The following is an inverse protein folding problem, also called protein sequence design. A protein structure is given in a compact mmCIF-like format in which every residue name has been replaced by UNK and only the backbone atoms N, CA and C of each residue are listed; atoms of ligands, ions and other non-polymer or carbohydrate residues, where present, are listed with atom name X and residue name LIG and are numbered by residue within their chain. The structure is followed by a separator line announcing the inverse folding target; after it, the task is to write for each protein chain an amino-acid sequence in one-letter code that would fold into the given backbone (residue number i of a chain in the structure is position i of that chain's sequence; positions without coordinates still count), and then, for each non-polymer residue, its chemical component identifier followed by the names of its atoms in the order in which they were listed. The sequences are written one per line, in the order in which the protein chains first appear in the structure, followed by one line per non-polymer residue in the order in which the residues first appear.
data_IF_819160766402
#
_entry.id   IF_819160766402
#
_cell.length_a   1.000
_cell.length_b   1.000
_cell.length_c   1.000
_cell.angle_alpha   90.00
_cell.angle_beta   90.00
_cell.angle_gamma   90.00
#
_symmetry.space_group_name_H-M   'P 1'
#
loop_
_entity.id
_entity.type
_entity.pdbx_description
1 polymer ?
#
# COMPACT_ATOMS: atom_id res chain seq x y z
N UNK A 1 5.05 -13.55 19.42
CA UNK A 1 5.01 -12.99 18.80
C UNK A 1 3.98 -13.70 17.23
N UNK A 2 2.73 -13.98 16.85
CA UNK A 2 2.46 -14.87 16.11
C UNK A 2 2.99 -14.51 14.62
N UNK A 3 3.40 -15.26 14.02
CA UNK A 3 3.74 -15.16 12.81
C UNK A 3 2.64 -15.85 11.60
N UNK A 4 2.06 -14.36 11.69
CA UNK A 4 0.80 -14.67 10.42
C UNK A 4 1.46 -14.63 9.13
N UNK A 5 0.94 -15.71 8.51
CA UNK A 5 1.21 -15.62 6.77
C UNK A 5 0.24 -14.70 6.30
N UNK A 6 -0.69 -14.95 6.82
CA UNK A 6 -1.85 -14.01 6.26
C UNK A 6 -3.34 -13.30 7.17
N UNK A 7 -3.41 -11.79 6.92
CA UNK A 7 -3.83 -11.28 7.75
C UNK A 7 -5.11 -10.59 6.92
N UNK A 8 -6.57 -10.81 6.94
CA UNK A 8 -7.80 -9.99 6.32
C UNK A 8 -8.46 -8.88 7.34
N UNK A 9 -8.55 -8.50 6.73
CA UNK A 9 -9.60 -7.21 8.31
C UNK A 9 -10.30 -6.53 7.40
N UNK A 10 -11.84 -6.64 7.59
CA UNK A 10 -13.07 -6.39 7.18
C UNK A 10 -13.77 -5.29 7.73
N UNK A 11 -13.26 -4.07 7.48
CA UNK A 11 -14.31 -2.73 7.70
C UNK A 11 -13.73 -2.14 8.95
N UNK A 12 -11.99 -2.66 9.54
CA UNK A 12 -11.45 -1.97 11.08
C UNK A 12 -11.87 -0.64 11.07
N UNK A 13 -12.52 -0.12 12.33
CA UNK A 13 -13.34 0.86 12.52
C UNK A 13 -11.79 1.56 13.15
N UNK A 14 -11.35 2.75 12.99
CA UNK A 14 -10.41 3.46 13.21
C UNK A 14 -9.17 2.72 12.99
N UNK A 15 -9.06 2.73 11.98
CA UNK A 15 -7.51 2.23 11.30
C UNK A 15 -6.75 2.81 10.73
N UNK A 16 -5.40 3.66 11.77
CA UNK A 16 -4.32 4.62 11.42
C UNK A 16 -3.32 3.73 10.73
N UNK A 17 -2.60 4.91 10.56
CA UNK A 17 -1.68 4.23 9.64
C UNK A 17 -0.23 3.55 10.65
N UNK A 18 -0.50 4.31 11.86
CA UNK A 18 0.59 3.62 13.20
C UNK A 18 -0.10 1.73 13.01
N UNK A 19 -1.62 1.69 13.42
CA UNK A 19 -1.65 0.60 13.17
C UNK A 19 -0.99 -0.79 11.68
N UNK A 20 -1.62 -0.32 10.81
CA UNK A 20 -1.11 -0.79 9.62
C UNK A 20 0.76 -0.85 9.54
N UNK A 21 1.05 -0.22 10.10
CA UNK A 21 3.06 -0.19 10.18
C UNK A 21 3.07 -1.17 11.26
N UNK A 22 2.51 -1.29 12.06
CA UNK A 22 2.56 -2.42 13.12
C UNK A 22 2.64 -4.08 13.17
N UNK A 23 1.67 -4.05 11.90
CA UNK A 23 1.24 -5.34 11.02
C UNK A 23 1.88 -6.27 10.95
N UNK A 24 2.66 -7.18 11.60
CA UNK A 24 3.61 -8.26 10.82
C UNK A 24 2.80 -9.32 10.82
N UNK A 25 2.67 -9.50 9.23
CA UNK A 25 2.27 -10.72 8.43
C UNK A 25 2.86 -10.14 6.72
N UNK A 26 2.93 -11.33 6.07
CA UNK A 26 3.34 -11.84 5.20
C UNK A 26 2.74 -11.09 3.83
N UNK A 27 1.02 -11.33 4.26
CA UNK A 27 -0.29 -10.94 3.30
C UNK A 27 -0.96 -10.11 3.96
N UNK A 28 -1.23 -8.81 4.08
CA UNK A 28 -2.33 -8.33 4.59
C UNK A 28 -3.32 -8.11 3.23
N UNK A 29 -4.50 -7.90 3.79
CA UNK A 29 -6.15 -7.82 2.67
C UNK A 29 -6.43 -6.74 3.54
N UNK A 30 -7.25 -5.55 3.36
CA UNK A 30 -8.35 -4.87 4.30
C UNK A 30 -8.86 -4.31 3.02
N UNK A 31 -10.64 -4.80 3.48
CA UNK A 31 -11.53 -3.81 3.34
C UNK A 31 -11.85 -2.63 4.08
N UNK A 32 -11.94 -1.26 3.79
CA UNK A 32 -11.84 -0.11 4.75
C UNK A 32 -12.89 0.86 3.60
N UNK A 33 -13.29 1.73 4.26
CA UNK A 33 -14.02 3.00 3.81
C UNK A 33 -13.24 4.19 4.55
N UNK A 34 -12.44 4.11 5.86
CA UNK A 34 -11.50 4.88 6.52
C UNK A 34 -10.22 5.36 6.68
N UNK A 35 -9.71 4.94 5.52
CA UNK A 35 -8.25 5.80 4.91
C UNK A 35 -8.47 6.80 4.37
N UNK A 36 -6.94 7.71 4.18
CA UNK A 36 -6.62 8.22 3.66
C UNK A 36 -5.50 8.19 2.70
N UNK A 37 -5.43 8.40 1.51
CA UNK A 37 -4.30 8.97 0.83
C UNK A 37 -2.97 9.26 1.28
N UNK A 38 -3.12 10.04 2.29
CA UNK A 38 -1.76 10.36 3.07
C UNK A 38 -1.60 9.13 3.83
N UNK A 39 -2.48 8.53 4.61
CA UNK A 39 -1.86 7.57 5.47
C UNK A 39 -1.47 6.61 4.55
N UNK A 40 -1.89 6.16 3.27
CA UNK A 40 -1.20 5.23 2.45
C UNK A 40 0.08 5.57 1.68
N UNK A 41 0.29 7.26 1.84
CA UNK A 41 1.63 7.75 1.16
C UNK A 41 2.37 7.48 2.23
N UNK A 42 2.46 7.80 4.31
CA UNK A 42 2.90 7.61 5.02
C UNK A 42 3.23 6.24 5.39
N UNK A 43 2.41 4.96 5.08
CA UNK A 43 2.68 3.82 5.15
C UNK A 43 3.88 3.26 3.78
N UNK A 44 3.68 3.52 2.86
CA UNK A 44 5.02 3.45 1.87
C UNK A 44 6.13 4.03 1.97
N UNK A 45 6.28 5.49 2.92
CA UNK A 45 6.98 5.87 3.46
C UNK A 45 7.68 5.10 4.51
N UNK A 46 7.26 4.84 5.56
CA UNK A 46 7.87 3.69 6.12
C UNK A 46 8.16 2.38 5.81
N UNK A 47 7.42 2.55 5.31
CA UNK A 47 8.24 0.79 4.21
C UNK A 47 9.22 0.75 3.84
N UNK A 48 9.77 2.04 2.78
CA UNK A 48 11.01 2.21 2.65
C UNK A 48 11.74 2.71 3.67
N UNK A 49 11.49 2.81 4.67
CA UNK A 49 12.18 3.27 5.86
C UNK A 49 13.25 1.91 7.05
N UNK A 50 12.16 1.02 6.68
CA UNK A 50 12.20 -0.28 6.69
C UNK A 50 11.02 -1.11 8.17
N UNK A 51 10.30 -0.33 8.23
CA UNK A 51 8.89 -1.17 8.54
C UNK A 51 8.07 -2.23 7.57
N UNK A 52 7.40 -2.98 8.54
CA UNK A 52 6.93 -3.99 8.01
C UNK A 52 8.11 -4.97 7.00
N UNK A 53 8.91 -5.67 7.90
CA UNK A 53 9.52 -6.30 7.34
C UNK A 53 9.59 -7.46 6.21
N UNK A 54 8.36 -8.49 7.17
CA UNK A 54 7.78 -9.90 6.17
C UNK A 54 6.79 -8.81 4.93
N UNK A 55 6.45 -8.18 4.96
CA UNK A 55 5.72 -7.64 4.30
C UNK A 55 5.69 -8.18 2.39
N UNK A 56 5.18 -9.40 1.57
CA UNK A 56 5.48 -9.42 0.61
C UNK A 56 4.02 -9.00 -0.50
N UNK A 57 2.95 -8.78 0.41
CA UNK A 57 2.01 -8.83 -0.77
C UNK A 57 1.09 -7.41 0.32
N UNK A 58 0.49 -6.40 0.01
CA UNK A 58 -0.44 -6.01 0.34
C UNK A 58 -2.15 -5.49 -0.88
N UNK A 59 -3.43 -5.97 -0.19
CA UNK A 59 -4.18 -5.61 -0.72
C UNK A 59 -5.26 -4.69 -0.47
N UNK A 60 -5.42 -3.68 -0.53
CA UNK A 60 -6.65 -2.32 -0.05
C UNK A 60 -7.89 -2.59 -0.99
N UNK A 61 -8.94 -2.89 -0.64
CA UNK A 61 -10.01 -2.67 -1.23
C UNK A 61 -10.95 -1.80 -0.09
N UNK A 62 -10.91 -0.16 -1.09
CA UNK A 62 -11.38 1.02 -0.08
C UNK A 62 -12.55 1.47 -1.35
N UNK A 63 -13.25 1.53 -0.10
CA UNK A 63 -14.74 2.22 -0.52
C UNK A 63 -14.46 3.60 -0.97
N UNK A 64 -14.95 4.28 -1.73
CA UNK A 64 -14.56 5.68 -2.20
C UNK A 64 -14.74 6.62 -3.11
N UNK A 65 -16.06 7.14 -3.01
CA UNK A 65 -16.31 7.70 -3.72
C UNK A 65 -15.90 8.73 -4.70
N UNK A 66 -14.63 9.62 -3.60
CA UNK A 66 -14.00 10.40 -4.16
C UNK A 66 -12.56 9.97 -4.70
N UNK A 67 -12.60 10.48 -6.21
CA UNK A 67 -11.59 10.11 -7.07
C UNK A 67 -10.43 10.52 -6.51
N UNK A 68 -9.31 9.68 -6.48
CA UNK A 68 -8.25 9.86 -5.79
C UNK A 68 -7.17 10.88 -6.52
N UNK A 69 -6.46 11.34 -5.90
CA UNK A 69 -5.36 12.45 -6.62
C UNK A 69 -3.83 12.02 -6.22
N UNK A 70 -3.72 11.25 -6.96
CA UNK A 70 -2.39 10.28 -7.20
C UNK A 70 -1.16 11.46 -6.57
N UNK A 71 -1.24 12.70 -6.95
CA UNK A 71 0.16 13.60 -6.19
C UNK A 71 0.06 12.92 -5.07
N UNK A 72 -1.23 13.14 -4.26
CA UNK A 72 -1.30 12.78 -2.54
C UNK A 72 -0.65 11.18 -2.73
N UNK A 73 -0.87 10.74 -3.02
CA UNK A 73 -0.20 9.36 -2.57
C UNK A 73 1.19 9.00 -2.81
N UNK A 74 1.40 9.31 -4.14
CA UNK A 74 2.59 9.71 -4.54
C UNK A 74 4.02 10.72 -4.43
N UNK A 75 3.22 11.44 -3.44
CA UNK A 75 4.20 12.54 -2.97
C UNK A 75 5.46 12.26 -2.19
N UNK A 76 6.69 12.13 -2.91
CA UNK A 76 7.92 12.32 -2.60
C UNK A 76 8.34 10.40 -2.28
N UNK A 77 8.01 9.72 -3.25
CA UNK A 77 8.16 8.09 -3.05
C UNK A 77 9.69 8.21 -3.95
N UNK A 78 9.88 9.18 -4.93
CA UNK A 78 10.76 9.10 -5.81
C UNK A 78 10.52 7.80 -6.80
N UNK A 79 9.79 7.56 -7.41
CA UNK A 79 9.28 6.59 -8.17
C UNK A 79 9.51 6.42 -9.44
N UNK A 80 9.16 5.61 -10.42
CA UNK A 80 9.30 5.73 -12.19
C UNK A 80 7.91 5.15 -12.23
N UNK A 81 6.76 6.80 -12.22
CA UNK A 81 5.52 6.31 -12.91
C UNK A 81 5.39 6.02 -14.46
N UNK A 82 4.20 5.16 -14.14
CA UNK A 82 3.41 4.61 -15.76
C UNK A 82 2.27 5.34 -15.37
N UNK A 83 1.62 6.77 -15.67
CA UNK A 83 0.87 6.98 -15.43
C UNK A 83 -0.73 6.63 -16.87
N UNK A 84 -1.64 6.53 -16.39
CA UNK A 84 -3.00 6.79 -17.20
C UNK A 84 -3.85 7.25 -16.23
N UNK A 85 -5.00 7.39 -16.62
CA UNK A 85 -5.96 8.37 -16.35
C UNK A 85 -6.67 7.26 -14.81
N UNK A 86 -6.91 6.23 -14.53
CA UNK A 86 -7.64 5.37 -14.26
C UNK A 86 -6.66 4.20 -13.31
N UNK A 87 -5.73 3.74 -13.87
CA UNK A 87 -4.35 3.00 -13.46
C UNK A 87 -3.04 3.63 -12.66
N UNK A 88 -2.59 3.18 -11.80
CA UNK A 88 -1.29 4.06 -11.68
C UNK A 88 -0.19 2.53 -11.59
N UNK A 89 0.80 2.65 -11.62
CA UNK A 89 1.93 1.64 -11.51
C UNK A 89 3.28 2.79 -11.08
N UNK A 90 3.53 2.01 -10.19
CA UNK A 90 4.84 2.78 -9.12
C UNK A 90 5.77 1.70 -8.89
N UNK A 91 7.08 2.12 -9.07
CA UNK A 91 8.41 1.45 -8.48
C UNK A 91 8.78 1.80 -7.43
N UNK A 92 8.81 1.33 -5.86
CA UNK A 92 9.82 1.98 -4.90
C UNK A 92 10.46 1.03 -4.41
N UNK A 93 11.71 1.95 -3.79
CA UNK A 93 13.15 1.32 -3.16
C UNK A 93 13.10 1.29 -1.66
N UNK A 94 12.74 0.06 -0.68
CA UNK A 94 13.76 0.44 0.99
C UNK A 94 15.06 0.58 0.97
N UNK A 95 15.41 1.02 1.97
CA UNK A 95 16.23 1.25 2.54
C UNK A 95 17.26 -0.21 2.82
N UNK A 96 16.99 -1.63 2.19
CA UNK A 96 17.41 -2.80 2.16
C UNK A 96 17.56 -2.59 1.18
N UNK A 97 17.22 -2.15 -0.18
CA UNK A 97 17.47 -2.53 -1.42
C UNK A 97 16.24 -3.29 -2.09
N UNK A 98 15.46 -3.69 -1.08
CA UNK A 98 14.17 -4.25 -2.10
C UNK A 98 13.57 -3.46 -2.61
N UNK A 99 13.01 -4.01 -3.77
CA UNK A 99 11.93 -3.59 -4.87
C UNK A 99 10.35 -3.69 -4.43
N UNK A 100 9.84 -2.84 -4.64
CA UNK A 100 8.22 -2.91 -4.40
C UNK A 100 7.27 -2.32 -5.03
N UNK A 101 6.55 -3.06 -5.50
CA UNK A 101 5.72 -2.40 -6.88
C UNK A 101 4.39 -2.14 -6.16
N UNK A 102 4.08 -0.64 -6.85
CA UNK A 102 2.59 -0.43 -6.34
C UNK A 102 1.26 -0.18 -7.43
N UNK A 103 0.44 -0.89 -8.03
CA UNK A 103 -0.73 -0.98 -8.29
C UNK A 103 -1.70 0.21 -7.76
N UNK A 104 -2.81 1.25 -8.21
CA UNK A 104 -3.64 1.59 -7.82
C UNK A 104 -4.41 1.68 -9.41
N UNK A 105 -5.95 1.26 -9.12
CA UNK A 105 -6.80 1.00 -10.16
C UNK A 105 -8.06 1.73 -9.14
N UNK A 106 -8.65 3.02 -10.09
CA UNK A 106 -9.80 3.28 -9.38
C UNK A 106 -10.63 3.35 -10.94
N UNK A 107 -11.95 2.42 -10.01
CA UNK A 107 -13.12 1.55 -10.91
C UNK A 107 -14.07 1.73 -9.57
N UNK A 108 -15.63 2.02 -10.46
CA UNK A 108 -16.62 2.02 -9.97
C UNK A 108 -17.10 2.56 -8.03
N UNK A 109 -16.18 3.98 -8.23
CA UNK A 109 -16.48 4.30 -6.70
C UNK A 109 -15.39 3.80 -5.71
N UNK A 110 -14.35 2.74 -5.95
CA UNK A 110 -13.64 2.00 -5.26
C UNK A 110 -11.90 1.85 -5.95
N UNK A 111 -11.48 2.10 -4.96
CA UNK A 111 -10.12 2.51 -5.28
C UNK A 111 -9.21 1.15 -4.95
N UNK A 112 -9.26 0.36 -6.13
CA UNK A 112 -8.24 -0.90 -5.23
C UNK A 112 -6.68 -0.51 -5.22
N UNK A 113 -5.75 -0.88 -4.08
CA UNK A 113 -4.27 -0.79 -4.28
C UNK A 113 -3.55 -2.23 -3.85
N UNK A 114 -2.79 -2.45 -4.97
CA UNK A 114 -2.12 -3.57 -5.03
C UNK A 114 -0.58 -3.54 -4.19
N UNK A 115 0.39 -4.03 -3.55
CA UNK A 115 1.50 -4.24 -3.15
C UNK A 115 1.89 -5.40 -3.42
N UNK A 116 2.90 -5.21 -4.17
CA UNK A 116 3.86 -6.60 -3.85
C UNK A 116 5.32 -6.20 -4.21
N UNK A 117 5.93 -7.11 -3.22
CA UNK A 117 7.40 -7.25 -3.11
C UNK A 117 8.21 -7.92 -4.06
N UNK A 118 8.97 -7.05 -5.23
CA UNK A 118 9.75 -7.57 -5.59
C UNK A 118 10.93 -8.34 -5.71
N UNK A 119 11.73 -9.21 -5.58
CA UNK A 119 13.02 -9.81 -5.20
C UNK A 119 13.68 -9.06 -6.46
N UNK A 120 15.28 -8.65 -6.37
CA UNK A 120 16.00 -8.22 -7.48
C UNK A 120 16.08 -9.73 -8.23
N UNK A 121 15.81 -9.79 -9.78
CA UNK A 121 16.62 -10.80 -10.44
C UNK A 121 18.00 -10.73 -9.41
N UNK A 122 18.63 -11.83 -9.08
CA UNK A 122 20.36 -12.06 -9.04
C UNK A 122 21.03 -11.84 -10.46
#
# INVERSE_FOLDING_TARGET
MANLKWLHMQYPRNLNVHDLSTLNAERISIDTDQLSLRDLNRFFKLWKKGSNPKLKELYIFWDTEIRPDWNVLFKELKAITKRNSRKQKLTIRNCRGVCGKIWCDWSDANLYVEFRMSKKSR
#
